data_IF_776120369190
#
_entry.id   IF_776120369190
#
_cell.length_a   1.000
_cell.length_b   1.000
_cell.length_c   1.000
_cell.angle_alpha   90.00
_cell.angle_beta   90.00
_cell.angle_gamma   90.00
#
_symmetry.space_group_name_H-M   'P 1'
#
loop_
_entity.id
_entity.type
_entity.pdbx_description
1 polymer ?
#
# COMPACT_ATOMS: atom_id res chain seq x y z
N UNK A 1 23.61 52.44 26.10
CA UNK A 1 24.16 51.08 25.45
C UNK A 1 23.25 50.19 25.81
N UNK A 2 22.39 49.82 24.58
CA UNK A 2 21.64 48.16 24.30
C UNK A 2 22.29 47.03 24.81
N UNK A 3 22.33 46.14 25.51
CA UNK A 3 22.76 44.85 25.14
C UNK A 3 21.56 43.93 24.98
N UNK A 4 22.10 43.71 23.76
CA UNK A 4 21.15 42.59 22.98
C UNK A 4 21.24 41.21 22.99
N UNK A 5 19.73 40.52 24.19
CA UNK A 5 19.90 39.23 24.50
C UNK A 5 19.77 38.40 22.94
N UNK A 6 21.49 37.87 23.06
CA UNK A 6 20.84 36.59 21.78
C UNK A 6 20.35 35.26 22.67
N UNK A 7 18.97 35.40 22.26
CA UNK A 7 18.70 33.87 22.27
C UNK A 7 18.55 32.58 21.55
N UNK A 8 19.72 31.80 22.29
CA UNK A 8 20.48 30.93 21.27
C UNK A 8 18.78 29.69 21.39
N UNK A 9 17.88 30.13 20.49
CA UNK A 9 17.09 29.20 20.14
C UNK A 9 17.40 27.43 20.24
N UNK A 10 18.20 26.58 20.81
CA UNK A 10 18.46 25.62 20.91
C UNK A 10 17.12 24.66 20.54
N UNK A 11 17.41 24.60 18.81
CA UNK A 11 16.69 23.59 18.01
C UNK A 11 17.01 22.24 18.52
N UNK A 12 16.28 21.60 19.77
CA UNK A 12 16.04 20.34 20.14
C UNK A 12 15.44 19.42 18.69
N UNK A 13 16.59 19.55 18.14
CA UNK A 13 16.57 18.32 16.99
C UNK A 13 16.32 16.89 18.00
N UNK A 14 15.19 16.68 18.45
CA UNK A 14 14.99 15.30 18.76
C UNK A 14 15.20 14.20 17.69
N UNK A 15 16.38 13.93 18.06
CA UNK A 15 16.84 12.55 17.56
C UNK A 15 15.64 11.41 17.87
N UNK A 16 14.91 11.37 16.53
CA UNK A 16 14.06 9.97 16.62
C UNK A 16 14.66 8.45 16.83
N UNK A 17 15.02 8.70 18.13
CA UNK A 17 16.06 7.54 18.77
C UNK A 17 14.94 6.71 18.93
N UNK A 18 14.80 5.25 18.30
CA UNK A 18 15.11 4.29 18.63
C UNK A 18 13.82 3.06 18.89
N UNK A 19 12.73 3.55 18.18
CA UNK A 19 11.44 2.53 17.87
C UNK A 19 11.81 1.65 16.77
N UNK A 20 12.31 0.88 16.95
CA UNK A 20 12.64 -0.51 15.97
C UNK A 20 11.60 -0.68 15.43
N UNK A 21 11.47 -0.85 13.87
CA UNK A 21 10.19 -2.01 13.25
C UNK A 21 9.83 -3.03 14.16
N UNK A 22 10.48 -3.70 14.71
CA UNK A 22 9.99 -5.06 15.72
C UNK A 22 9.40 -4.46 16.54
N UNK A 23 9.04 -2.70 17.44
CA UNK A 23 8.52 -2.34 18.36
C UNK A 23 6.69 -2.13 18.10
N UNK A 24 7.17 -1.49 16.43
CA UNK A 24 6.16 -0.59 15.35
C UNK A 24 5.10 -2.15 15.38
N UNK A 25 5.69 -2.94 15.25
CA UNK A 25 5.10 -4.74 14.75
C UNK A 25 4.46 -5.11 15.76
N UNK A 26 4.80 -4.66 17.43
CA UNK A 26 3.75 -5.70 17.86
C UNK A 26 2.34 -4.88 18.37
N UNK A 27 2.50 -3.47 17.70
CA UNK A 27 1.40 -2.39 17.76
C UNK A 27 1.19 -1.46 16.47
N UNK A 28 1.19 -2.03 15.15
CA UNK A 28 0.84 -1.34 13.88
C UNK A 28 0.41 -0.09 14.17
N UNK A 29 -0.72 0.03 14.56
CA UNK A 29 -2.11 0.72 14.42
C UNK A 29 -2.06 1.62 15.22
N UNK A 30 -1.98 1.16 16.17
CA UNK A 30 -1.09 2.67 17.36
C UNK A 30 -0.21 3.58 16.40
N UNK A 31 1.11 2.65 15.71
CA UNK A 31 1.70 3.46 14.93
C UNK A 31 1.97 3.91 13.81
N UNK A 32 0.64 4.44 12.97
CA UNK A 32 0.57 4.69 11.61
C UNK A 32 1.12 6.08 11.27
N UNK A 33 1.39 7.33 11.98
CA UNK A 33 1.43 8.47 12.49
C UNK A 33 3.31 8.21 12.06
N UNK A 34 3.95 7.18 12.54
CA UNK A 34 5.43 7.22 12.94
C UNK A 34 5.43 6.49 11.28
N UNK A 35 4.49 5.26 10.96
CA UNK A 35 5.12 4.27 9.51
C UNK A 35 5.13 5.73 8.87
N UNK A 36 3.93 6.29 8.94
CA UNK A 36 4.13 7.09 7.78
C UNK A 36 5.24 8.75 7.69
N UNK A 37 5.94 8.96 8.61
CA UNK A 37 6.67 10.08 8.54
C UNK A 37 7.69 8.99 8.37
N UNK A 38 8.45 8.14 9.23
CA UNK A 38 9.20 7.62 8.80
C UNK A 38 9.63 6.21 8.24
N UNK A 39 8.97 5.90 7.67
CA UNK A 39 8.86 5.00 6.38
C UNK A 39 10.35 4.13 5.77
N UNK A 40 10.68 5.10 5.48
CA UNK A 40 12.30 5.33 4.56
C UNK A 40 13.34 4.51 5.53
N UNK A 41 13.48 4.66 7.12
CA UNK A 41 13.98 4.23 8.07
C UNK A 41 13.84 2.87 8.57
N UNK A 42 12.75 3.22 8.81
CA UNK A 42 11.87 1.52 9.41
C UNK A 42 11.44 0.15 7.95
N UNK A 43 11.61 0.62 7.42
CA UNK A 43 11.59 -0.44 6.18
C UNK A 43 13.19 -1.00 6.04
N UNK A 44 13.85 -0.07 6.48
CA UNK A 44 15.50 -0.71 6.36
C UNK A 44 15.70 -1.72 7.45
N UNK A 45 15.21 -2.20 8.45
CA UNK A 45 15.05 -2.66 9.81
C UNK A 45 14.89 -3.91 9.65
N UNK A 46 14.30 -4.68 10.64
CA UNK A 46 14.64 -6.57 10.14
C UNK A 46 13.19 -6.87 9.54
N UNK A 47 13.52 -7.57 8.87
CA UNK A 47 12.69 -8.01 7.36
C UNK A 47 11.29 -8.89 7.93
N UNK A 48 11.84 -9.32 9.41
CA UNK A 48 10.47 -10.19 9.94
C UNK A 48 9.53 -8.98 10.33
N UNK A 49 10.18 -8.10 10.82
CA UNK A 49 9.05 -7.27 11.50
C UNK A 49 8.72 -6.40 10.58
N UNK A 50 9.31 -5.83 9.05
CA UNK A 50 9.22 -5.24 8.28
C UNK A 50 7.45 -6.19 8.01
N UNK A 51 7.71 -7.20 7.17
CA UNK A 51 6.05 -7.88 7.13
C UNK A 51 5.33 -7.97 7.54
N UNK A 52 5.80 -8.58 8.73
CA UNK A 52 4.80 -8.25 10.16
C UNK A 52 3.92 -7.21 10.25
N UNK A 53 4.36 -6.23 9.70
CA UNK A 53 3.96 -4.78 9.65
C UNK A 53 2.45 -4.72 8.52
N UNK A 54 3.54 -4.84 7.45
CA UNK A 54 2.74 -5.27 6.06
C UNK A 54 1.63 -6.12 6.00
N UNK A 55 2.14 -7.38 6.74
CA UNK A 55 0.35 -8.69 6.93
C UNK A 55 -0.57 -7.45 8.25
N UNK A 56 -0.25 -7.06 8.83
CA UNK A 56 -1.05 -6.58 9.84
C UNK A 56 -2.08 -5.59 9.07
N UNK A 57 -1.09 -4.54 8.14
CA UNK A 57 -1.40 -3.40 7.25
C UNK A 57 -2.93 -4.43 6.44
N UNK A 58 -2.41 -5.34 5.51
CA UNK A 58 -3.43 -6.02 4.69
C UNK A 58 -4.96 -6.40 5.67
N UNK A 59 -4.76 -7.38 7.05
CA UNK A 59 -5.68 -7.52 7.78
C UNK A 59 -6.86 -6.50 7.98
N UNK A 60 -5.84 -5.03 8.77
CA UNK A 60 -6.73 -3.84 9.24
C UNK A 60 -7.57 -3.43 7.53
N UNK A 61 -7.07 -3.52 6.75
CA UNK A 61 -7.64 -3.03 5.19
C UNK A 61 -8.83 -4.11 4.64
N UNK A 62 -8.26 -5.64 5.01
CA UNK A 62 -9.84 -6.16 4.58
C UNK A 62 -10.43 -6.28 5.61
N UNK A 63 -10.56 -7.10 7.27
CA UNK A 63 -11.09 -7.35 8.01
C UNK A 63 -11.89 -5.90 8.23
N UNK A 64 -11.02 -4.50 8.18
CA UNK A 64 -11.61 -3.28 9.32
C UNK A 64 -11.66 -2.38 8.51
N UNK A 65 -11.32 -2.41 7.06
CA UNK A 65 -11.95 -1.66 6.08
C UNK A 65 -11.22 0.34 6.32
N UNK A 66 -10.05 -0.44 7.19
CA UNK A 66 -9.06 0.75 7.44
C UNK A 66 -8.45 1.74 6.60
N UNK A 67 -8.91 3.05 5.95
CA UNK A 67 -8.23 3.45 4.96
C UNK A 67 -7.29 4.10 5.36
N UNK A 68 -6.50 4.37 6.62
CA UNK A 68 -5.18 4.69 7.65
C UNK A 68 -4.49 3.37 7.27
N UNK A 69 -4.36 2.45 6.84
CA UNK A 69 -3.73 1.29 7.05
C UNK A 69 -3.58 1.60 5.04
N UNK A 70 -4.47 1.64 4.37
CA UNK A 70 -4.01 2.08 3.19
C UNK A 70 -3.08 2.73 2.89
N UNK A 71 -3.18 4.55 3.34
CA UNK A 71 -2.26 5.07 3.36
C UNK A 71 -0.97 4.70 3.87
N UNK A 72 -0.71 4.10 5.07
CA UNK A 72 0.59 3.92 4.77
C UNK A 72 0.49 2.77 4.11
N UNK A 73 0.65 2.07 3.74
CA UNK A 73 0.75 1.00 2.72
C UNK A 73 1.19 1.77 1.32
N UNK A 74 0.31 2.64 0.89
CA UNK A 74 0.92 3.25 -0.06
C UNK A 74 2.28 4.31 0.25
N UNK A 75 2.19 4.53 1.23
CA UNK A 75 3.06 5.65 1.51
C UNK A 75 4.67 4.88 1.58
N UNK A 76 4.92 3.34 2.01
CA UNK A 76 5.98 2.20 1.87
C UNK A 76 5.65 1.86 0.45
N UNK A 77 5.04 1.41 -0.25
CA UNK A 77 5.11 1.28 -2.05
C UNK A 77 5.55 2.42 -2.48
N UNK A 78 5.83 3.43 -2.13
CA UNK A 78 5.99 4.55 -2.67
C UNK A 78 8.05 4.38 -2.34
N UNK A 79 8.40 3.83 -1.71
CA UNK A 79 9.38 3.42 -1.24
C UNK A 79 10.18 2.23 -1.21
N UNK A 80 9.46 0.97 -1.63
CA UNK A 80 9.76 0.00 -1.29
C UNK A 80 10.62 -0.56 -2.95
N UNK A 81 11.25 -1.91 -2.59
CA UNK A 81 12.19 -2.17 -3.40
C UNK A 81 12.63 -3.69 -3.67
N UNK A 82 12.86 -4.78 -3.71
CA UNK A 82 13.42 -6.12 -4.06
C UNK A 82 12.45 -6.64 -3.22
N UNK A 83 12.46 -7.66 -2.39
CA UNK A 83 11.09 -8.35 -1.48
C UNK A 83 10.01 -7.40 -1.10
N UNK A 84 10.61 -6.39 -0.80
CA UNK A 84 9.32 -5.60 -0.32
C UNK A 84 8.40 -5.37 -1.32
N UNK A 85 8.76 -5.19 -2.49
CA UNK A 85 7.88 -4.48 -3.98
C UNK A 85 6.83 -6.06 -3.77
N UNK A 86 7.36 -7.15 -3.75
CA UNK A 86 6.43 -8.49 -4.03
C UNK A 86 5.51 -8.75 -2.64
N UNK A 87 6.06 -8.46 -1.80
CA UNK A 87 5.20 -8.33 -0.36
C UNK A 87 4.02 -7.57 -0.56
N UNK A 88 3.88 -5.88 -1.42
CA UNK A 88 3.07 -5.59 -1.36
C UNK A 88 2.29 -5.55 -2.88
N UNK A 89 3.04 -6.45 -3.91
CA UNK A 89 2.38 -6.69 -4.77
C UNK A 89 1.70 -8.11 -4.08
N UNK A 90 1.54 -8.75 -3.60
CA UNK A 90 0.62 -9.77 -3.01
C UNK A 90 -0.35 -9.31 -2.40
N UNK A 91 -0.18 -8.38 -1.35
CA UNK A 91 -1.03 -7.66 -0.48
C UNK A 91 -1.99 -6.68 -0.68
N UNK A 92 -1.89 -5.92 -2.11
CA UNK A 92 -2.74 -5.37 -3.27
C UNK A 92 -3.27 -6.45 -3.72
N UNK A 93 -2.71 -7.35 -4.52
CA UNK A 93 -3.79 -8.70 -5.63
C UNK A 93 -4.76 -9.41 -4.42
N UNK A 94 -4.32 -9.50 -3.16
CA UNK A 94 -4.98 -10.21 -2.04
C UNK A 94 -6.20 -8.90 -1.66
N UNK A 95 -6.30 -7.74 -1.88
CA UNK A 95 -7.10 -6.57 -1.42
C UNK A 95 -7.97 -6.52 -2.55
N UNK A 96 -7.49 -6.64 -3.91
CA UNK A 96 -8.36 -6.61 -5.15
C UNK A 96 -9.72 -7.40 -4.64
N UNK A 97 -9.22 -9.03 -4.53
CA UNK A 97 -10.46 -9.46 -4.55
C UNK A 97 -11.62 -9.10 -3.51
N UNK A 98 -11.34 -9.35 -2.16
CA UNK A 98 -11.51 -9.08 -0.60
C UNK A 98 -12.30 -8.01 -0.65
N UNK A 99 -11.62 -6.65 -1.12
CA UNK A 99 -11.84 -5.82 -0.29
C UNK A 99 -11.76 -4.63 -1.81
N UNK A 100 -12.29 -4.58 -2.97
CA UNK A 100 -12.14 -3.87 -4.35
C UNK A 100 -12.70 -2.45 -3.87
N UNK A 101 -13.59 -2.27 -3.51
CA UNK A 101 -14.76 -1.22 -3.75
C UNK A 101 -13.66 0.00 -2.39
N UNK A 102 -12.76 -0.65 -1.05
CA UNK A 102 -11.74 0.34 -0.49
C UNK A 102 -10.79 0.55 -1.06
N UNK A 103 -10.54 -0.61 -1.86
CA UNK A 103 -8.60 -0.28 -2.63
C UNK A 103 -9.11 0.69 -4.19
N UNK A 104 -10.27 0.74 -4.71
CA UNK A 104 -10.83 1.37 -5.77
C UNK A 104 -10.91 3.39 -5.22
N UNK A 105 -11.66 3.29 -4.28
CA UNK A 105 -11.93 4.55 -3.54
C UNK A 105 -10.65 5.10 -3.33
N UNK A 106 -10.01 4.46 -2.32
CA UNK A 106 -8.35 5.01 -2.13
C UNK A 106 -8.05 5.38 -3.12
N UNK A 107 -7.50 4.90 -4.43
CA UNK A 107 -6.79 5.12 -5.69
C UNK A 107 -7.37 6.29 -6.00
N UNK A 108 -8.70 6.57 -6.54
CA UNK A 108 -9.40 7.53 -7.21
C UNK A 108 -9.49 8.48 -5.74
N UNK A 109 -9.72 8.73 -4.70
CA UNK A 109 -9.80 9.89 -3.84
C UNK A 109 -7.97 10.39 -3.74
N UNK A 110 -7.60 9.81 -3.68
CA UNK A 110 -5.52 10.10 -3.22
C UNK A 110 -4.78 10.20 -4.53
N UNK A 111 -5.56 9.75 -5.40
CA UNK A 111 -4.73 10.10 -7.30
C UNK A 111 -3.28 8.55 -6.65
N UNK A 112 -3.83 7.68 -5.96
CA UNK A 112 -2.17 6.84 -5.75
C UNK A 112 -1.85 6.31 -6.86
N UNK A 113 -0.55 6.48 -7.10
CA UNK A 113 0.01 5.97 -8.85
C UNK A 113 0.84 5.01 -7.90
N UNK A 114 1.14 4.49 -6.44
CA UNK A 114 2.21 3.53 -6.39
C UNK A 114 1.21 2.34 -6.01
N UNK A 115 0.01 2.29 -5.55
CA UNK A 115 -1.38 0.91 -5.45
C UNK A 115 -1.43 0.71 -6.32
N UNK A 116 -1.96 1.54 -7.43
CA UNK A 116 -2.44 1.07 -8.96
C UNK A 116 -1.10 0.56 -9.39
N UNK A 117 0.02 1.25 -9.04
CA UNK A 117 0.87 0.33 -9.87
C UNK A 117 1.17 -1.32 -9.80
N UNK A 118 1.49 -1.22 -8.14
CA UNK A 118 1.67 -2.59 -7.77
C UNK A 118 0.43 -3.66 -7.81
N UNK A 119 -1.25 -3.12 -8.16
CA UNK A 119 -2.19 -3.36 -8.37
C UNK A 119 -2.03 -4.22 -10.21
N UNK A 120 -1.51 -3.48 -10.53
CA UNK A 120 -1.36 -3.95 -12.37
C UNK A 120 -0.13 -4.99 -12.15
N UNK A 121 1.05 -5.12 -11.50
CA UNK A 121 1.73 -5.95 -11.11
C UNK A 121 0.96 -7.55 -10.72
N UNK A 122 0.86 -6.97 -9.69
CA UNK A 122 -0.19 -7.99 -9.19
C UNK A 122 -0.72 -9.09 -10.06
N UNK A 123 -2.01 -8.29 -10.43
CA UNK A 123 -2.77 -8.82 -11.59
C UNK A 123 -1.48 -9.80 -12.87
N UNK A 124 -1.30 -8.72 -13.29
CA UNK A 124 -0.02 -8.75 -14.94
C UNK A 124 0.92 -10.46 -13.84
N UNK A 125 1.33 -10.80 -13.14
CA UNK A 125 2.20 -11.25 -12.49
C UNK A 125 1.04 -12.96 -12.68
N UNK A 126 -0.28 -12.93 -11.90
CA UNK A 126 -1.21 -14.00 -11.84
C UNK A 126 -1.14 -14.47 -13.21
N UNK A 127 -1.77 -13.59 -14.30
CA UNK A 127 -1.82 -13.83 -15.57
C UNK A 127 -0.65 -14.48 -16.55
N UNK A 128 0.71 -14.11 -15.89
CA UNK A 128 2.02 -14.63 -16.02
C UNK A 128 2.29 -15.88 -16.02
N UNK A 129 1.83 -16.10 -14.29
CA UNK A 129 2.02 -17.75 -14.40
C UNK A 129 0.95 -18.49 -14.28
N UNK A 130 -0.28 -18.54 -14.78
CA UNK A 130 -0.96 -19.07 -14.79
C UNK A 130 -2.42 -19.03 -15.96
N UNK A 131 -1.93 -17.73 -17.35
CA UNK A 131 -2.33 -17.58 -18.42
C UNK A 131 -3.60 -17.25 -18.39
N UNK A 132 -4.50 -17.85 -19.66
CA UNK A 132 -5.71 -17.98 -19.66
C UNK A 132 -6.86 -18.22 -18.61
N UNK A 133 -6.16 -18.74 -17.56
CA UNK A 133 -6.84 -19.17 -16.50
C UNK A 133 -6.97 -18.21 -15.75
N UNK A 134 -5.65 -17.37 -15.05
CA UNK A 134 -5.58 -16.23 -14.29
C UNK A 134 -6.82 -15.38 -15.36
N UNK A 135 -6.62 -15.10 -16.31
CA UNK A 135 -7.21 -13.79 -16.88
C UNK A 135 -8.64 -14.18 -17.44
N UNK A 136 -9.37 -15.12 -16.79
CA UNK A 136 -10.69 -15.23 -17.31
C UNK A 136 -11.36 -15.45 -15.57
N UNK A 137 -10.64 -15.77 -14.69
CA UNK A 137 -10.88 -15.54 -13.47
C UNK A 137 -11.45 -13.62 -13.11
N UNK A 138 -10.32 -12.99 -13.22
CA UNK A 138 -9.89 -11.36 -13.17
C UNK A 138 -11.06 -10.78 -14.14
N UNK A 139 -11.48 -11.04 -15.24
CA UNK A 139 -12.63 -10.88 -15.97
C UNK A 139 -13.87 -11.02 -15.58
N UNK A 140 -13.88 -11.89 -14.80
CA UNK A 140 -14.81 -12.84 -14.41
C UNK A 140 -15.47 -11.83 -12.53
N UNK A 141 -14.41 -11.64 -12.23
CA UNK A 141 -14.41 -10.93 -10.78
C UNK A 141 -14.99 -9.24 -11.53
N UNK A 142 -14.42 -8.72 -12.12
CA UNK A 142 -14.17 -7.75 -12.48
C UNK A 142 -15.79 -7.48 -13.26
N UNK A 143 -16.15 -8.27 -13.92
CA UNK A 143 -17.66 -8.17 -14.30
C UNK A 143 -18.43 -8.30 -13.34
N UNK A 144 -18.40 -9.66 -12.33
CA UNK A 144 -19.47 -9.68 -11.26
C UNK A 144 -19.34 -8.89 -10.14
N UNK A 145 -18.51 -7.86 -10.04
CA UNK A 145 -18.45 -6.63 -9.30
C UNK A 145 -19.12 -5.43 -9.52
N UNK A 146 -18.95 -5.18 -11.53
CA UNK A 146 -19.65 -4.30 -12.07
C UNK A 146 -20.91 -4.30 -11.97
N UNK A 147 -21.27 -5.59 -11.72
CA UNK A 147 -22.82 -5.30 -12.07
C UNK A 147 -23.71 -5.45 -10.91
N UNK A 148 -22.78 -5.93 -9.63
CA UNK A 148 -23.51 -6.39 -7.94
C UNK A 148 -22.89 -5.30 -7.46
N UNK A 149 -21.67 -4.65 -7.56
CA UNK A 149 -21.32 -3.42 -6.62
C UNK A 149 -21.74 -2.13 -6.99
N UNK A 150 -22.15 -1.51 -5.81
CA UNK A 150 -22.22 0.33 -6.24
C UNK A 150 -20.86 1.05 -6.46
N UNK A 151 -19.82 0.13 -7.24
CA UNK A 151 -18.72 1.48 -7.75
C UNK A 151 -19.16 2.57 -8.24
N UNK A 152 -18.69 3.85 -7.55
CA UNK A 152 -18.76 4.69 -8.81
C UNK A 152 -18.29 4.74 -10.65
N UNK A 153 -18.68 6.03 -10.99
CA UNK A 153 -18.39 5.70 -12.08
C UNK A 153 -16.85 5.80 -12.37
N UNK A 154 -16.48 6.37 -11.54
CA UNK A 154 -15.23 7.30 -11.55
C UNK A 154 -13.81 5.91 -10.90
N UNK A 155 -14.77 5.09 -10.00
CA UNK A 155 -13.97 3.76 -9.64
C UNK A 155 -14.14 2.58 -10.98
N UNK A 156 -15.00 3.09 -11.27
CA UNK A 156 -15.49 1.68 -12.41
C UNK A 156 -14.49 2.34 -13.83
N UNK A 157 -14.10 3.47 -14.03
CA UNK A 157 -13.29 3.72 -14.81
C UNK A 157 -11.57 3.29 -14.56
N UNK A 158 -11.43 4.11 -13.75
CA UNK A 158 -10.49 3.43 -12.88
C UNK A 158 -9.87 1.90 -12.98
N UNK A 159 -10.79 1.04 -12.55
CA UNK A 159 -10.94 -1.03 -13.25
C UNK A 159 -10.71 -0.80 -14.07
N UNK A 160 -11.01 -0.11 -15.10
CA UNK A 160 -11.49 -0.68 -16.75
C UNK A 160 -9.64 -0.32 -17.05
N UNK A 161 -9.46 0.72 -16.54
CA UNK A 161 -7.76 1.01 -16.91
C UNK A 161 -6.99 0.41 -16.66
N UNK A 162 -7.03 -0.16 -15.09
CA UNK A 162 -5.81 -0.94 -14.33
C UNK A 162 -6.05 -2.13 -15.53
N UNK A 163 -7.49 -2.77 -15.72
CA UNK A 163 -7.64 -4.02 -16.20
C UNK A 163 -7.05 -4.17 -17.70
N UNK A 164 -6.91 -2.92 -18.36
CA UNK A 164 -6.52 -2.72 -19.69
C UNK A 164 -4.59 -3.06 -19.77
N UNK A 165 -4.09 -2.40 -18.50
CA UNK A 165 -2.55 -1.81 -18.30
C UNK A 165 -2.05 -3.81 -18.14
N UNK A 166 -3.02 -4.19 -17.15
CA UNK A 166 -2.18 -5.87 -17.02
C UNK A 166 -1.68 -6.77 -18.55
N UNK A 167 -0.10 -6.90 -18.02
CA UNK A 167 0.79 -7.40 -19.06
C UNK A 167 1.18 -8.32 -18.73
N UNK A 168 1.46 -9.39 -19.36
CA UNK A 168 1.56 -10.94 -18.89
C UNK A 168 2.93 -10.94 -19.13
N UNK A 169 3.96 -10.28 -20.44
CA UNK A 169 4.87 -10.22 -20.24
C UNK A 169 6.13 -9.55 -19.35
N UNK A 170 5.61 -8.63 -18.32
CA UNK A 170 6.61 -7.83 -17.56
C UNK A 170 7.47 -9.44 -16.70
N UNK A 171 7.38 -10.58 -17.09
CA UNK A 171 8.76 -11.05 -16.39
C UNK A 171 9.51 -12.77 -17.35
N UNK A 172 8.66 -11.92 -18.94
CA UNK A 172 9.28 -12.92 -19.54
C UNK A 172 10.56 -12.20 -20.08
#
# INVERSE_FOLDING_TARGET
MKAALLIFSFFLTTSLCGQSICKVAKAPKSNYQLLSKNSEQLIKGEDSCVLQVLDSLKTYIIKNNDTSALRVLDIISGKSDGYLSEAIQDIVGEVFYENLGLLLWFCDTNKSNHLEKFLIYALSMEVSMEKEVARKRIDKFVRDNRQIKQLTTNQSKLLGKIVKRIDPTIWE
#
